data_IF_782589150424
#
_entry.id   IF_782589150424
#
_cell.length_a   1.000
_cell.length_b   1.000
_cell.length_c   1.000
_cell.angle_alpha   90.00
_cell.angle_beta   90.00
_cell.angle_gamma   90.00
#
_symmetry.space_group_name_H-M   'P 1'
#
loop_
_entity.id
_entity.type
_entity.pdbx_description
1 polymer ?
#
# COMPACT_ATOMS: atom_id res chain seq x y z
N UNK A 1 4.12 -11.53 -7.11
CA UNK A 1 3.09 -12.22 -7.31
C UNK A 1 2.07 -11.41 -7.30
N UNK A 2 1.07 -11.57 -7.55
CA UNK A 2 -0.12 -11.29 -7.05
C UNK A 2 -1.85 -12.13 -7.99
N UNK A 3 -2.16 -12.95 -6.81
CA UNK A 3 -2.91 -14.20 -6.87
C UNK A 3 -4.42 -13.96 -5.98
N UNK A 4 -5.49 -14.44 -6.76
CA UNK A 4 -6.83 -14.42 -6.43
C UNK A 4 -7.24 -15.79 -6.57
N UNK A 5 -7.27 -16.65 -5.49
CA UNK A 5 -7.77 -18.57 -6.01
C UNK A 5 -6.72 -18.77 -6.86
N UNK A 6 -6.94 -19.07 -8.08
CA UNK A 6 -6.02 -19.68 -9.43
C UNK A 6 -5.53 -18.73 -10.90
N UNK A 7 -6.20 -17.29 -10.35
CA UNK A 7 -6.05 -16.38 -10.87
C UNK A 7 -4.84 -14.72 -10.95
N UNK A 8 -3.65 -15.22 -11.81
CA UNK A 8 -2.36 -14.64 -12.07
C UNK A 8 -3.10 -13.11 -12.38
N UNK A 9 -2.23 -12.05 -11.72
CA UNK A 9 -2.37 -10.70 -12.16
C UNK A 9 -0.80 -10.14 -12.34
N UNK A 10 -0.61 -9.27 -13.44
CA UNK A 10 0.80 -8.81 -13.17
C UNK A 10 0.80 -7.38 -12.41
N UNK A 11 1.65 -6.96 -11.49
CA UNK A 11 1.55 -5.99 -10.66
C UNK A 11 2.78 -5.31 -11.42
N UNK A 12 1.38 -3.95 -11.41
CA UNK A 12 2.01 -2.48 -11.92
C UNK A 12 2.67 -1.82 -11.56
N UNK A 13 2.17 -1.36 -9.84
CA UNK A 13 3.04 -0.58 -9.28
C UNK A 13 2.52 -1.27 -8.11
N UNK A 14 3.47 -1.39 -6.74
CA UNK A 14 3.53 -1.72 -5.22
C UNK A 14 4.49 0.35 -4.47
N UNK A 15 3.41 0.38 -3.46
CA UNK A 15 4.46 1.52 -2.73
C UNK A 15 3.60 1.34 -1.15
N UNK A 16 4.67 1.80 -0.23
CA UNK A 16 4.15 2.22 0.90
C UNK A 16 4.16 3.55 0.94
N UNK A 17 3.01 4.96 1.45
CA UNK A 17 3.30 6.07 1.81
C UNK A 17 2.85 6.23 3.40
N UNK A 18 3.22 7.33 3.93
CA UNK A 18 3.35 7.32 5.07
C UNK A 18 2.44 8.44 5.77
N UNK A 19 1.58 9.26 6.84
CA UNK A 19 1.28 10.34 7.49
C UNK A 19 1.18 9.92 8.48
N UNK A 20 1.71 11.93 9.16
CA UNK A 20 1.68 11.61 10.67
C UNK A 20 0.07 12.15 11.18
N UNK A 21 0.13 11.47 12.27
CA UNK A 21 -1.50 11.19 13.18
C UNK A 21 -0.82 11.75 14.03
N UNK A 22 -1.40 13.53 13.86
CA UNK A 22 -1.06 14.47 15.34
C UNK A 22 -1.51 14.23 16.33
N UNK A 23 -2.90 13.37 16.53
CA UNK A 23 -3.81 13.69 17.85
C UNK A 23 -3.25 11.95 18.58
N UNK A 24 -2.24 11.07 17.91
CA UNK A 24 -1.58 10.18 18.52
C UNK A 24 -0.33 10.37 18.55
N UNK A 25 0.20 11.54 17.91
CA UNK A 25 1.42 11.84 17.91
C UNK A 25 2.46 9.64 16.80
N UNK A 26 1.79 9.40 16.07
CA UNK A 26 2.23 8.30 15.37
C UNK A 26 2.35 8.65 13.41
N UNK A 27 3.92 8.05 13.35
CA UNK A 27 3.68 8.00 11.94
C UNK A 27 3.12 6.27 11.25
N UNK A 28 2.16 6.66 10.42
CA UNK A 28 0.79 5.77 10.26
C UNK A 28 1.56 5.42 8.21
N UNK A 29 1.94 3.98 7.91
CA UNK A 29 2.15 3.70 6.95
C UNK A 29 0.55 3.29 6.45
N UNK A 30 0.56 3.45 5.04
CA UNK A 30 -0.26 2.98 4.21
C UNK A 30 0.32 2.37 2.95
N UNK A 31 0.24 0.94 2.43
CA UNK A 31 0.22 0.43 1.53
C UNK A 31 -0.61 0.17 0.06
N UNK A 32 -0.25 0.68 -0.87
CA UNK A 32 -1.24 0.45 -1.96
C UNK A 32 -0.38 -0.69 -3.31
N UNK A 33 -0.96 -0.91 -3.68
CA UNK A 33 -0.61 -2.38 -4.85
C UNK A 33 -1.98 -2.22 -6.08
N UNK A 34 -1.52 -1.87 -7.19
CA UNK A 34 -1.76 -1.81 -8.60
C UNK A 34 -1.46 -2.89 -9.35
N UNK A 35 -2.53 -3.99 -9.81
CA UNK A 35 -2.36 -5.02 -10.57
C UNK A 35 -3.43 -5.02 -11.51
N UNK A 36 -2.91 -5.95 -13.14
CA UNK A 36 -4.11 -5.73 -13.86
C UNK A 36 -3.96 -7.26 -14.52
N UNK A 37 -5.10 -7.82 -14.82
CA UNK A 37 -5.68 -9.30 -14.91
C UNK A 37 -4.37 -9.89 -16.01
N UNK A 38 -3.73 -10.92 -16.46
CA UNK A 38 -2.68 -11.36 -17.66
C UNK A 38 -3.92 -12.24 -18.76
N UNK A 39 -4.83 -11.70 -17.95
CA UNK A 39 -5.97 -13.10 -19.03
C UNK A 39 -6.18 -12.84 -20.78
N UNK A 40 -6.15 -13.59 -21.74
CA UNK A 40 -5.78 -13.14 -22.77
C UNK A 40 -7.55 -13.25 -23.63
N UNK A 41 -7.91 -12.35 -24.54
CA UNK A 41 -9.32 -11.70 -25.07
C UNK A 41 -9.86 -13.34 -25.65
N UNK A 42 -8.85 -14.05 -26.07
CA UNK A 42 -9.11 -15.18 -27.26
C UNK A 42 -9.75 -16.45 -26.27
N UNK A 43 -9.32 -16.48 -24.96
CA UNK A 43 -9.38 -17.98 -24.26
C UNK A 43 -10.39 -16.92 -22.76
N UNK A 44 -10.82 -16.15 -22.48
CA UNK A 44 -12.18 -15.65 -21.77
C UNK A 44 -13.18 -16.42 -21.94
N UNK A 45 -13.17 -17.62 -20.67
CA UNK A 45 -14.15 -18.36 -20.00
C UNK A 45 -14.73 -17.34 -19.10
N UNK A 46 -15.84 -16.23 -19.61
CA UNK A 46 -16.62 -15.70 -19.11
C UNK A 46 -17.43 -15.67 -17.89
N UNK A 47 -17.30 -17.33 -17.51
CA UNK A 47 -17.83 -18.08 -16.04
C UNK A 47 -16.75 -17.88 -14.96
N UNK A 48 -15.40 -17.73 -15.42
CA UNK A 48 -14.45 -18.32 -14.46
C UNK A 48 -13.32 -17.38 -14.79
N UNK A 49 -13.15 -16.14 -15.28
CA UNK A 49 -12.24 -15.34 -15.77
C UNK A 49 -12.09 -14.39 -15.48
N UNK A 50 -11.61 -13.29 -14.88
CA UNK A 50 -11.13 -11.40 -15.07
C UNK A 50 -11.41 -11.10 -16.73
N UNK A 51 -11.94 -10.04 -17.10
CA UNK A 51 -11.50 -9.71 -18.33
C UNK A 51 -10.17 -8.88 -18.65
N UNK A 52 -9.54 -9.10 -19.61
CA UNK A 52 -8.50 -9.17 -19.73
C UNK A 52 -8.63 -7.00 -19.39
N UNK A 53 -7.01 -6.67 -18.58
CA UNK A 53 -7.13 -5.61 -18.55
C UNK A 53 -7.90 -4.89 -17.25
N UNK A 54 -8.96 -6.19 -16.54
CA UNK A 54 -9.11 -5.58 -15.38
C UNK A 54 -8.15 -5.15 -14.51
N UNK A 55 -8.49 -3.64 -13.75
CA UNK A 55 -7.59 -3.55 -12.88
C UNK A 55 -7.49 -3.88 -11.81
N UNK A 56 -7.31 -4.18 -10.48
CA UNK A 56 -7.11 -4.34 -9.75
C UNK A 56 -5.93 -3.40 -8.38
N UNK A 57 -6.84 -2.89 -7.71
CA UNK A 57 -6.13 -2.41 -6.50
C UNK A 57 -6.63 -3.06 -5.36
N UNK A 58 -4.87 -3.06 -4.53
CA UNK A 58 -5.00 -3.56 -2.82
C UNK A 58 -4.77 -2.16 -2.58
N UNK A 59 -4.98 -1.54 -1.14
CA UNK A 59 -5.13 -0.63 -0.74
C UNK A 59 -5.64 -1.08 1.27
N UNK A 60 -4.31 -0.82 1.89
CA UNK A 60 -4.47 -0.78 3.17
C UNK A 60 -3.89 1.15 3.81
N UNK A 61 -4.98 1.48 4.04
CA UNK A 61 -4.24 3.35 4.50
C UNK A 61 -3.66 3.37 5.83
N UNK A 62 -4.26 1.98 6.84
CA UNK A 62 -3.46 2.06 7.91
C UNK A 62 -3.06 0.81 8.04
N UNK A 63 -1.48 0.23 8.00
CA UNK A 63 -1.04 -1.10 7.92
C UNK A 63 -0.06 -1.16 9.78
N UNK A 64 0.66 -0.10 9.56
CA UNK A 64 1.89 0.04 10.73
C UNK A 64 1.79 1.55 11.51
N UNK A 65 1.69 1.54 12.41
CA UNK A 65 1.58 2.38 13.43
C UNK A 65 2.68 2.69 14.20
N UNK A 66 3.79 3.44 14.30
CA UNK A 66 5.24 3.47 14.73
C UNK A 66 4.94 4.78 15.79
N UNK A 67 5.48 4.50 16.30
CA UNK A 67 5.90 5.48 17.83
C UNK A 67 7.01 6.46 17.93
N UNK A 68 7.09 7.31 17.78
CA UNK A 68 8.37 8.31 17.64
C UNK A 68 9.05 6.99 18.73
N UNK A 69 10.86 7.35 17.57
CA UNK A 69 12.08 6.94 18.66
C UNK A 69 12.18 5.10 17.88
N UNK A 70 10.79 4.64 17.74
CA UNK A 70 10.72 3.15 17.17
C UNK A 70 11.79 2.77 15.82
N UNK A 71 11.59 3.73 14.86
CA UNK A 71 12.51 3.41 13.77
C UNK A 71 13.04 4.57 13.45
N UNK A 72 14.66 4.92 12.80
CA UNK A 72 15.12 5.70 12.27
C UNK A 72 15.11 5.91 10.51
N UNK A 73 14.51 4.69 9.78
CA UNK A 73 14.60 4.81 8.78
C UNK A 73 13.53 4.05 8.24
N UNK A 74 12.76 4.08 7.21
CA UNK A 74 11.36 3.52 6.60
C UNK A 74 11.43 2.10 6.40
N UNK A 75 12.97 1.48 5.83
CA UNK A 75 13.48 0.34 5.53
C UNK A 75 13.28 -0.78 7.13
N UNK A 76 13.73 0.15 8.16
CA UNK A 76 13.39 -0.60 9.43
C UNK A 76 11.95 -1.12 9.75
N UNK A 77 11.09 -1.00 8.82
CA UNK A 77 9.80 -1.84 9.34
C UNK A 77 10.08 -3.48 8.66
N UNK A 78 11.57 -4.16 8.22
CA UNK A 78 11.69 -5.17 7.98
C UNK A 78 11.18 -5.84 9.48
N UNK A 79 10.39 -7.19 9.02
CA UNK A 79 10.20 -7.64 10.24
C UNK A 79 9.09 -8.15 10.88
N UNK A 80 8.68 -6.45 10.61
CA UNK A 80 7.00 -6.59 11.34
C UNK A 80 6.09 -7.23 10.65
N UNK A 81 4.84 -7.55 11.09
CA UNK A 81 4.03 -8.75 10.86
C UNK A 81 2.79 -7.99 10.97
N UNK A 82 1.52 -8.02 10.64
CA UNK A 82 0.43 -7.05 10.85
C UNK A 82 -0.50 -8.35 10.54
N UNK A 83 -1.60 -8.46 11.79
CA UNK A 83 -2.47 -9.23 11.22
C UNK A 83 -3.51 -8.84 11.41
N UNK A 84 -4.86 -9.46 10.95
CA UNK A 84 -6.16 -8.82 11.52
C UNK A 84 -7.18 -10.69 10.92
N UNK A 85 -8.24 -10.49 11.57
CA UNK A 85 -9.39 -11.96 11.48
C UNK A 85 -10.42 -11.36 11.10
N UNK A 86 -10.65 -10.42 11.51
CA UNK A 86 -12.21 -9.75 10.45
C UNK A 86 -11.80 -8.00 10.40
N UNK A 87 -13.01 -8.19 9.86
CA UNK A 87 -12.43 -6.29 9.41
C UNK A 87 -13.03 -5.38 10.74
N UNK A 88 -11.98 -4.49 10.95
CA UNK A 88 -12.26 -3.97 11.75
C UNK A 88 -13.67 -2.64 11.87
N UNK A 89 -14.22 -2.93 13.01
CA UNK A 89 -15.37 -1.40 12.93
C UNK A 89 -14.76 -0.27 13.51
N UNK A 90 -13.48 -0.17 13.87
CA UNK A 90 -12.81 0.69 14.01
C UNK A 90 -11.68 1.30 12.82
N UNK A 91 -11.95 2.06 12.68
CA UNK A 91 -11.11 2.48 10.70
C UNK A 91 -10.03 2.97 11.32
N UNK A 92 -9.25 3.14 12.59
CA UNK A 92 -8.04 3.25 13.04
C UNK A 92 -7.31 1.61 13.64
N UNK A 93 -7.71 0.96 13.22
CA UNK A 93 -6.72 -0.51 13.37
C UNK A 93 -6.69 -0.80 11.82
N UNK A 94 -5.56 -1.73 11.59
CA UNK A 94 -5.19 -1.98 10.43
C UNK A 94 -6.13 -2.77 9.60
N UNK A 95 -6.49 -2.17 8.44
CA UNK A 95 -7.42 -3.35 7.29
C UNK A 95 -6.87 -2.78 5.84
N UNK A 96 -7.49 -3.53 4.73
CA UNK A 96 -7.34 -3.56 3.64
C UNK A 96 -9.02 -3.55 2.69
N UNK A 97 -8.60 -2.83 1.75
CA UNK A 97 -9.98 -3.23 0.28
C UNK A 97 -9.45 -3.49 -0.48
N UNK A 98 -9.43 -4.68 -1.27
CA UNK A 98 -9.23 -4.94 -2.73
C UNK A 98 -10.80 -3.89 -3.49
N UNK A 99 -9.97 -3.03 -4.47
CA UNK A 99 -10.98 -2.80 -5.33
C UNK A 99 -11.16 -3.74 -6.84
N UNK A 100 -12.03 -4.26 -7.45
CA UNK A 100 -11.83 -4.94 -8.69
C UNK A 100 -13.95 -4.21 -9.08
N UNK A 101 -14.10 -3.07 -9.63
CA UNK A 101 -15.15 -2.68 -10.02
C UNK A 101 -16.39 -2.36 -8.75
N UNK A 102 -15.81 -2.90 -7.75
CA UNK A 102 -16.32 -2.37 -7.00
C UNK A 102 -15.20 -2.50 -5.11
N UNK A 103 -15.79 -1.86 -4.09
CA UNK A 103 -14.76 -2.30 -3.13
C UNK A 103 -15.47 -3.59 -2.25
N UNK A 104 -14.38 -4.06 -1.78
CA UNK A 104 -14.51 -5.65 -1.00
C UNK A 104 -13.67 -5.57 0.08
N UNK A 105 -13.84 -5.76 1.25
CA UNK A 105 -13.34 -5.98 2.67
C UNK A 105 -12.16 -7.51 2.31
N UNK A 106 -11.17 -7.08 2.86
CA UNK A 106 -9.73 -8.03 3.18
C UNK A 106 -9.57 -8.63 4.64
N UNK A 107 -9.63 -9.92 4.52
CA UNK A 107 -9.96 -10.32 6.02
C UNK A 107 -9.06 -11.54 6.37
N UNK A 108 -8.70 -12.28 7.71
CA UNK A 108 -8.11 -12.90 7.77
C UNK A 108 -6.56 -13.48 7.37
N UNK A 109 -6.19 -11.37 7.75
CA UNK A 109 -4.90 -11.49 6.80
C UNK A 109 -3.48 -11.07 7.64
N UNK A 110 -2.40 -12.02 7.07
CA UNK A 110 -0.90 -11.25 7.45
C UNK A 110 -0.60 -11.21 6.40
N UNK A 111 0.36 -10.00 6.92
CA UNK A 111 1.08 -9.09 6.03
C UNK A 111 2.24 -9.00 6.81
N UNK A 112 3.31 -9.78 6.29
CA UNK A 112 5.11 -10.28 6.44
C UNK A 112 5.80 -8.50 5.61
N UNK A 113 6.75 -7.83 5.99
CA UNK A 113 7.87 -7.28 5.19
C UNK A 113 8.91 -7.47 5.70
N UNK A 114 9.80 -7.94 4.99
CA UNK A 114 10.92 -8.80 4.81
C UNK A 114 12.18 -7.58 3.99
N UNK A 115 13.19 -7.57 4.56
CA UNK A 115 14.33 -6.84 3.37
C UNK A 115 14.77 -7.93 2.58
N UNK A 116 15.20 -8.26 1.36
CA UNK A 116 15.72 -8.76 0.32
C UNK A 116 16.11 -7.81 -0.71
N UNK A 117 17.94 -8.07 -0.32
CA UNK A 117 19.05 -7.39 -1.23
C UNK A 117 18.78 -5.22 -1.55
N UNK A 118 18.65 -5.44 -0.27
CA UNK A 118 17.96 -3.91 0.72
C UNK A 118 16.89 -3.24 -0.09
N UNK A 119 16.00 -3.93 -0.44
CA UNK A 119 14.67 -3.58 -0.60
C UNK A 119 13.81 -4.19 0.10
N UNK A 120 12.60 -3.52 0.44
CA UNK A 120 11.42 -3.83 1.15
C UNK A 120 10.52 -5.03 0.13
N UNK A 121 10.20 -6.09 0.87
CA UNK A 121 9.04 -7.15 -0.07
C UNK A 121 8.05 -7.17 0.80
N UNK A 122 7.33 -7.03 0.22
CA UNK A 122 5.63 -7.27 1.23
C UNK A 122 5.32 -8.84 0.34
N UNK A 123 4.59 -9.45 1.47
CA UNK A 123 4.05 -10.44 1.91
C UNK A 123 2.90 -10.71 2.47
N UNK A 124 1.33 -10.74 1.47
CA UNK A 124 0.67 -10.86 2.25
C UNK A 124 -0.35 -12.29 1.15
N UNK A 125 -0.95 -12.93 2.68
CA UNK A 125 -2.01 -13.86 3.00
C UNK A 125 -3.02 -13.67 3.34
N UNK A 126 -3.62 -13.78 2.72
CA UNK A 126 -5.57 -12.88 3.24
C UNK A 126 -6.66 -13.95 2.31
N UNK A 127 -8.06 -13.64 3.00
CA UNK A 127 -9.06 -13.75 2.12
C UNK A 127 -9.75 -12.34 1.49
N UNK A 128 -10.69 -12.52 0.62
CA UNK A 128 -11.35 -11.73 0.16
C UNK A 128 -13.11 -12.25 -0.87
N UNK A 129 -13.38 -11.51 -0.62
CA UNK A 129 -14.72 -11.77 -1.15
C UNK A 129 -14.70 -10.98 -2.60
N UNK A 130 -15.40 -11.80 -3.71
CA UNK A 130 -15.84 -11.11 -5.55
C UNK A 130 -16.58 -11.87 -5.66
N UNK A 131 -17.76 -10.78 -5.63
CA UNK A 131 -18.96 -11.56 -6.09
C UNK A 131 -19.32 -10.56 -7.92
N UNK A 132 -18.41 -11.36 -8.45
CA UNK A 132 -18.30 -10.95 -10.00
C UNK A 132 -18.84 -11.71 -11.29
N UNK A 133 -18.90 -13.06 -10.54
CA UNK A 133 -20.05 -14.46 -11.11
C UNK A 133 -20.17 -15.58 -10.28
N UNK A 134 -20.89 -16.74 -10.69
CA UNK A 134 -20.74 -17.19 -9.96
C UNK A 134 -19.37 -18.12 -9.18
N UNK A 135 -18.39 -18.14 -9.93
CA UNK A 135 -17.26 -18.65 -9.51
C UNK A 135 -16.34 -18.07 -8.42
N UNK A 136 -16.79 -16.49 -8.23
CA UNK A 136 -16.11 -16.31 -7.46
C UNK A 136 -17.11 -15.42 -6.34
N UNK A 137 -16.72 -15.84 -5.25
CA UNK A 137 -17.75 -15.87 -4.02
C UNK A 137 -16.93 -15.83 -2.96
N UNK A 138 -17.46 -15.98 -1.49
CA UNK A 138 -16.90 -15.62 -0.31
C UNK A 138 -15.56 -16.07 -0.08
N UNK A 139 -14.40 -15.91 0.50
CA UNK A 139 -13.05 -16.51 0.98
C UNK A 139 -12.44 -16.86 0.18
N UNK A 140 -12.56 -15.97 -0.92
CA UNK A 140 -11.38 -15.85 -1.94
C UNK A 140 -9.41 -16.59 -1.50
N UNK A 141 -8.53 -17.26 -1.18
CA UNK A 141 -7.44 -16.95 -1.24
C UNK A 141 -6.98 -15.70 -1.52
N UNK A 142 -6.39 -14.64 -1.67
CA UNK A 142 -5.36 -13.84 -1.60
C UNK A 142 -4.43 -13.75 -1.00
N UNK A 143 -3.77 -14.12 -2.34
CA UNK A 143 -1.82 -14.66 -2.36
C UNK A 143 -0.96 -12.66 -3.11
N UNK A 144 0.05 -12.02 -2.34
CA UNK A 144 0.20 -11.08 -3.01
C UNK A 144 2.15 -11.30 -2.53
N UNK A 145 3.38 -11.03 -3.29
CA UNK A 145 4.37 -10.86 -2.91
C UNK A 145 4.90 -10.00 -3.98
N UNK A 146 5.67 -8.93 -3.49
CA UNK A 146 6.35 -7.69 -4.15
C UNK A 146 7.20 -6.95 -3.72
N UNK A 147 8.46 -6.45 -4.41
CA UNK A 147 8.88 -5.25 -3.86
C UNK A 147 8.02 -4.17 -3.90
N UNK A 148 8.57 -3.52 -2.88
CA UNK A 148 7.68 -1.71 -2.53
C UNK A 148 8.68 -0.71 -2.69
N UNK A 149 8.22 0.67 -3.26
CA UNK A 149 8.89 1.46 -3.10
C UNK A 149 7.85 2.40 -2.14
N UNK A 150 8.79 2.93 -1.51
CA UNK A 150 8.33 4.26 -0.67
C UNK A 150 8.28 5.63 -1.15
N UNK A 151 7.29 6.03 -1.36
CA UNK A 151 6.42 6.93 -2.12
C UNK A 151 7.12 8.58 -1.04
N UNK A 152 6.87 7.96 0.09
CA UNK A 152 7.05 9.43 0.83
C UNK A 152 6.02 9.70 1.85
N UNK A 153 6.40 10.58 2.65
CA UNK A 153 5.59 11.16 4.29
C UNK A 153 4.62 12.30 3.81
N UNK A 154 3.65 12.02 3.80
CA UNK A 154 2.02 13.06 3.33
C UNK A 154 2.15 13.64 4.22
N UNK A 155 2.62 15.55 4.29
CA UNK A 155 2.61 16.45 5.12
C UNK A 155 1.82 17.24 5.33
N UNK A 156 0.47 17.18 3.75
CA UNK A 156 -0.59 17.97 3.53
C UNK A 156 0.19 19.62 3.43
N UNK A 157 -0.27 20.99 3.56
CA UNK A 157 -0.28 22.45 2.98
C UNK A 157 1.22 22.81 3.73
N UNK A 158 1.78 21.92 4.94
CA UNK A 158 2.99 22.48 5.72
C UNK A 158 3.74 22.99 4.59
N UNK A 159 4.73 23.80 5.67
CA UNK A 159 6.11 24.26 5.38
C UNK A 159 7.05 22.86 5.22
N UNK A 160 8.25 23.61 4.65
CA UNK A 160 9.52 22.52 4.67
C UNK A 160 9.92 22.82 6.27
N UNK A 161 10.25 23.54 6.93
CA UNK A 161 10.31 23.92 8.32
C UNK A 161 9.25 23.03 9.39
N UNK A 162 7.99 22.88 9.08
CA UNK A 162 7.23 22.31 9.85
C UNK A 162 6.91 20.64 9.42
N UNK A 163 7.27 20.92 8.09
CA UNK A 163 7.33 19.08 7.67
C UNK A 163 8.47 18.49 8.08
N UNK A 164 9.94 18.76 8.49
CA UNK A 164 10.59 18.65 8.72
C UNK A 164 10.35 18.28 10.48
N UNK A 165 10.12 19.36 11.19
CA UNK A 165 10.11 19.42 12.39
C UNK A 165 9.13 17.98 13.08
N UNK A 166 7.67 17.79 11.93
CA UNK A 166 7.45 16.69 12.43
C UNK A 166 7.38 15.42 11.59
N UNK A 167 8.48 15.22 11.08
CA UNK A 167 8.80 13.80 10.45
C UNK A 167 9.78 13.46 11.66
N UNK A 168 10.69 14.36 12.03
CA UNK A 168 12.16 14.37 12.63
C UNK A 168 12.53 12.68 13.60
N UNK A 169 10.55 13.18 14.50
CA UNK A 169 10.57 12.47 15.52
C UNK A 169 10.37 10.84 15.36
N UNK A 170 10.38 10.85 13.96
CA UNK A 170 10.48 9.25 13.34
C UNK A 170 11.17 8.63 12.55
N UNK A 171 11.97 9.83 11.77
CA UNK A 171 12.51 8.80 10.91
C UNK A 171 14.02 9.97 10.62
N UNK A 172 15.35 9.11 10.32
CA UNK A 172 16.35 10.72 10.02
C UNK A 172 16.49 10.87 8.77
N UNK A 173 16.62 12.36 8.67
CA UNK A 173 16.52 13.18 7.72
C UNK A 173 17.52 13.42 6.61
N UNK A 174 18.60 12.39 7.20
CA UNK A 174 20.07 12.45 6.69
C UNK A 174 19.77 12.17 5.19
N UNK A 175 18.66 11.14 4.61
CA UNK A 175 18.54 10.31 3.60
C UNK A 175 16.87 10.95 2.73
N UNK A 176 16.44 12.11 3.72
CA UNK A 176 15.27 12.28 3.19
C UNK A 176 15.17 13.77 2.53
N UNK A 177 14.53 14.11 1.55
CA UNK A 177 14.04 15.92 1.30
C UNK A 177 12.83 15.79 1.28
N UNK A 178 12.48 17.42 1.39
CA UNK A 178 11.25 18.01 1.17
C UNK A 178 10.95 18.44 0.07
N UNK A 179 10.00 17.83 -0.32
CA UNK A 179 9.30 18.43 -1.84
C UNK A 179 7.87 19.20 -1.98
N UNK A 180 7.27 20.13 -2.84
CA UNK A 180 6.12 20.38 -2.51
C UNK A 180 5.65 20.18 -3.78
N UNK A 181 4.71 19.70 -4.64
CA UNK A 181 3.50 19.08 -5.86
C UNK A 181 3.47 20.72 -6.13
N UNK A 182 3.04 20.94 -7.42
CA UNK A 182 2.02 21.87 -7.94
C UNK A 182 0.54 22.54 -7.33
N UNK A 183 0.10 21.67 -6.01
CA UNK A 183 -0.67 22.00 -5.51
C UNK A 183 -0.18 22.35 -4.41
N UNK A 184 0.37 22.39 -3.93
CA UNK A 184 0.87 23.23 -2.77
C UNK A 184 0.90 22.05 -1.52
N UNK A 185 0.73 20.43 -2.35
CA UNK A 185 1.05 19.35 -1.01
C UNK A 185 2.79 19.00 -1.12
N UNK A 186 3.12 19.02 0.33
CA UNK A 186 4.58 18.55 0.75
C UNK A 186 4.47 17.42 0.99
N UNK A 187 5.56 16.95 0.61
CA UNK A 187 5.88 15.17 0.59
C UNK A 187 7.25 15.48 1.33
N UNK A 188 7.78 14.08 2.39
CA UNK A 188 8.91 14.04 2.38
C UNK A 188 9.42 12.47 1.93
N UNK A 189 10.30 12.37 1.11
CA UNK A 189 10.51 11.25 0.01
C UNK A 189 11.97 11.21 0.13
N UNK A 190 12.75 10.10 -0.21
CA UNK A 190 14.03 9.55 -0.48
C UNK A 190 14.50 10.62 -0.98
N UNK A 191 15.96 10.87 -1.52
CA UNK A 191 17.03 12.01 -1.87
C UNK A 191 17.19 11.31 -2.93
N UNK A 192 17.57 9.86 -3.33
CA UNK A 192 17.39 9.16 -4.64
C UNK A 192 16.05 9.21 -5.47
N UNK A 193 14.85 9.47 -4.53
CA UNK A 193 13.86 9.72 -5.58
C UNK A 193 13.70 10.46 -6.74
N UNK A 194 13.45 10.22 -8.08
CA UNK A 194 13.14 10.71 -9.02
C UNK A 194 11.42 11.25 -9.35
N UNK A 195 11.69 12.46 -8.70
CA UNK A 195 9.92 13.39 -8.45
C UNK A 195 8.98 13.29 -9.73
N UNK A 196 9.80 13.11 -10.93
CA UNK A 196 8.70 13.48 -11.82
C UNK A 196 7.22 12.32 -12.20
N UNK A 197 8.05 10.87 -12.10
CA UNK A 197 7.28 9.82 -11.93
C UNK A 197 6.18 9.81 -10.89
N UNK A 198 6.35 9.96 -9.63
CA UNK A 198 5.44 10.08 -8.79
C UNK A 198 4.76 10.63 -8.67
N UNK A 199 4.75 12.15 -8.82
CA UNK A 199 4.28 13.44 -8.41
C UNK A 199 2.62 13.07 -9.26
N UNK A 200 2.63 12.53 -10.04
CA UNK A 200 1.44 12.31 -10.94
C UNK A 200 0.55 11.14 -10.55
N UNK A 201 0.98 10.56 -9.29
CA UNK A 201 -0.36 9.60 -9.05
C UNK A 201 -0.87 9.95 -7.61
N UNK A 202 0.16 11.49 -6.99
CA UNK A 202 -1.07 12.16 -6.28
C UNK A 202 -2.36 13.45 -6.37
N UNK A 203 -2.67 13.64 -7.97
CA UNK A 203 -3.05 13.95 -8.80
C UNK A 203 -4.53 13.50 -8.76
N UNK A 204 -4.71 12.48 -7.85
CA UNK A 204 -6.52 11.49 -8.52
C UNK A 204 -6.80 11.48 -6.60
N UNK A 205 -6.39 12.47 -6.08
CA UNK A 205 -7.33 11.90 -4.45
C UNK A 205 -7.54 13.47 -4.18
#
# INVERSE_FOLDING_TARGET
MFKIKDNFFEIKHAYLDAFIKEKNNQLIFGLQIKAISTDDYENVDTSNSFYPEDELFFNAEIILKIKSGEIQNWTDISGKIVEWNDYPEDEEEPHALLYLHEHTQVYNSKIEFKNVNDKIVVIIDALCDLYLNEAFSDHLPLKIETEVDFFGILCGKNSEQNSIKSVQPFLDMRNLKWVQNKYGVSVIVPKDTNMESNLLVLGKY
#
